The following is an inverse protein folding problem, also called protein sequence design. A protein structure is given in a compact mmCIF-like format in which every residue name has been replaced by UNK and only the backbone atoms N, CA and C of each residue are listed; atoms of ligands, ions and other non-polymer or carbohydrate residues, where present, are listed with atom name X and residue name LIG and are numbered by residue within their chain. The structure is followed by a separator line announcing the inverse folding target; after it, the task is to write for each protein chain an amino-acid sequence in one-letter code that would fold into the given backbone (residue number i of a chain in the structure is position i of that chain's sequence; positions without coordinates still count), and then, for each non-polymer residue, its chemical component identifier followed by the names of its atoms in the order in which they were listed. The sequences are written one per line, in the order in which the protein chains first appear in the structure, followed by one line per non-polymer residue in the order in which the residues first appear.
data_IF_506679571471
#
_entry.id   IF_506679571471
#
_cell.length_a   1.000
_cell.length_b   1.000
_cell.length_c   1.000
_cell.angle_alpha   90.00
_cell.angle_beta   90.00
_cell.angle_gamma   90.00
#
_symmetry.space_group_name_H-M   'P 1'
#
loop_
_entity.id
_entity.type
_entity.pdbx_description
1 polymer ?
#
# COMPACT_ATOMS: atom_id res chain seq x y z
N UNK A 1 -2.27 10.60 18.93
CA UNK A 1 -1.73 11.25 17.60
C UNK A 1 -2.22 11.07 16.59
N UNK A 2 -2.70 11.79 15.96
CA UNK A 2 -3.45 11.30 14.49
C UNK A 2 -1.87 10.90 13.04
N UNK A 3 -2.62 9.96 12.54
CA UNK A 3 -1.68 9.68 11.50
C UNK A 3 -2.31 10.31 10.23
N UNK A 4 -1.13 11.20 9.75
CA UNK A 4 -1.73 11.45 8.43
C UNK A 4 -0.65 10.88 7.09
N UNK A 5 -1.35 10.68 5.51
CA UNK A 5 -0.46 10.76 4.80
C UNK A 5 -0.14 11.35 4.26
N UNK A 6 1.66 11.02 4.65
CA UNK A 6 2.51 12.00 3.86
C UNK A 6 3.20 11.84 2.44
N UNK A 7 3.04 11.12 2.40
CA UNK A 7 3.72 10.36 0.40
C UNK A 7 2.37 9.61 0.32
N UNK A 8 2.52 9.63 -1.46
CA UNK A 8 1.84 8.52 -2.06
C UNK A 8 2.46 7.90 -3.38
N UNK A 9 2.02 7.03 -3.57
CA UNK A 9 3.20 6.44 -4.80
C UNK A 9 1.92 5.58 -5.62
N UNK A 10 1.75 5.65 -6.87
CA UNK A 10 0.89 4.75 -7.54
C UNK A 10 1.64 3.56 -8.63
N UNK A 11 1.26 2.42 -9.18
CA UNK A 11 2.11 1.90 -10.20
C UNK A 11 1.00 1.69 -11.50
N UNK A 12 0.72 0.60 -11.98
CA UNK A 12 -0.43 0.54 -12.72
C UNK A 12 -1.78 0.16 -12.19
N UNK A 13 -1.65 -0.72 -11.55
CA UNK A 13 -2.71 -0.99 -10.43
C UNK A 13 -2.68 -1.32 -9.41
N UNK A 14 -1.72 -0.64 -8.88
CA UNK A 14 -1.66 -0.62 -7.10
C UNK A 14 -1.07 0.57 -6.49
N UNK A 15 -1.38 1.09 -5.43
CA UNK A 15 -1.44 2.18 -4.77
C UNK A 15 -0.29 1.87 -3.33
N UNK A 16 0.67 3.24 -3.01
CA UNK A 16 1.21 3.16 -1.87
C UNK A 16 0.93 4.45 -1.27
N UNK A 17 1.20 4.37 -0.04
CA UNK A 17 0.93 5.79 0.74
C UNK A 17 2.12 5.45 1.88
N UNK A 18 2.67 6.65 2.69
CA UNK A 18 3.64 6.08 3.71
C UNK A 18 2.77 7.61 4.88
N UNK A 19 2.58 7.02 6.02
CA UNK A 19 2.06 7.50 7.08
C UNK A 19 3.30 8.24 7.75
N UNK A 20 2.57 9.89 8.12
CA UNK A 20 3.50 10.64 9.49
C UNK A 20 4.00 9.77 10.50
N UNK A 21 3.57 7.92 10.68
CA UNK A 21 4.23 7.25 11.92
C UNK A 21 5.01 6.51 11.25
N UNK A 22 5.77 6.33 10.02
CA UNK A 22 6.33 5.58 9.45
C UNK A 22 5.77 3.87 8.91
N UNK A 23 4.18 4.09 8.59
CA UNK A 23 3.39 2.86 7.87
C UNK A 23 4.04 2.54 6.50
N UNK A 24 4.04 2.05 6.08
CA UNK A 24 3.86 1.47 4.76
C UNK A 24 2.38 0.99 4.43
N UNK A 25 1.76 1.46 3.61
CA UNK A 25 0.35 1.24 3.31
C UNK A 25 0.65 0.48 1.76
N UNK A 26 -0.10 -0.63 1.67
CA UNK A 26 0.28 -1.24 0.26
C UNK A 26 -1.32 -1.87 0.02
N UNK A 27 -1.92 -1.26 -1.61
CA UNK A 27 -3.02 -2.18 -1.49
C UNK A 27 -3.24 -1.80 -3.32
N UNK A 28 -4.17 -2.32 -3.73
CA UNK A 28 -4.11 -2.67 -5.28
C UNK A 28 -4.02 -4.19 -5.73
N UNK A 29 -4.35 -4.54 -7.09
CA UNK A 29 -4.04 -5.65 -7.54
C UNK A 29 -2.68 -5.91 -7.68
N UNK A 30 -2.09 -6.83 -7.26
CA UNK A 30 -1.01 -8.14 -6.61
C UNK A 30 -0.48 -9.66 -6.94
N UNK A 31 -1.09 -9.65 -8.55
CA UNK A 31 -0.09 -10.81 -8.88
C UNK A 31 0.63 -11.32 -9.02
N UNK A 32 1.61 -9.98 -8.82
CA UNK A 32 3.05 -9.95 -9.32
C UNK A 32 3.90 -10.21 -7.77
N UNK A 33 3.33 -9.95 -6.70
CA UNK A 33 3.37 -10.09 -5.33
C UNK A 33 3.76 -8.44 -5.28
N UNK A 34 3.59 -7.65 -5.70
CA UNK A 34 4.37 -6.15 -5.44
C UNK A 34 3.55 -5.90 -4.26
N UNK A 35 2.69 -6.03 -3.82
CA UNK A 35 2.37 -5.45 -2.33
C UNK A 35 3.19 -5.90 -1.20
N UNK A 36 4.56 -6.88 -1.12
CA UNK A 36 4.33 -7.13 -0.04
C UNK A 36 4.26 -7.58 0.94
N UNK A 37 3.33 -8.44 1.10
CA UNK A 37 2.50 -8.89 1.52
C UNK A 37 2.58 -10.10 2.10
N UNK A 38 3.30 -11.20 1.47
CA UNK A 38 3.83 -12.55 1.24
C UNK A 38 2.91 -13.57 0.63
N UNK A 39 2.15 -12.63 -0.05
CA UNK A 39 1.09 -13.38 -0.87
C UNK A 39 0.83 -12.85 -2.35
N UNK A 40 -0.37 -13.36 -2.81
CA UNK A 40 -0.12 -12.62 -4.50
C UNK A 40 -1.56 -12.23 -4.66
N UNK A 41 -2.56 -12.00 -3.20
CA UNK A 41 -4.15 -11.45 -3.24
C UNK A 41 -3.90 -10.45 -3.49
N UNK A 42 -4.94 -10.04 -4.02
CA UNK A 42 -5.13 -8.07 -4.44
C UNK A 42 -5.63 -7.64 -3.00
N UNK A 43 -5.79 -6.67 -2.28
CA UNK A 43 -6.21 -5.98 -1.21
C UNK A 43 -6.95 -4.60 -2.00
N UNK A 44 -8.15 -4.66 -1.41
CA UNK A 44 -8.79 -3.52 -1.79
C UNK A 44 -9.14 -2.56 -0.73
N UNK A 45 -8.37 -2.77 0.34
CA UNK A 45 -8.36 -1.48 1.26
C UNK A 45 -6.64 -1.70 1.74
N UNK A 46 -6.07 -0.04 2.09
CA UNK A 46 -4.60 -0.10 2.85
C UNK A 46 -4.50 -1.26 3.52
N UNK A 47 -2.96 -1.43 3.58
CA UNK A 47 -2.49 -2.65 4.45
C UNK A 47 -1.18 -2.00 4.63
#
# INVERSE_FOLDING_TARGET
MKSEVIKVRSGANHSMAITSKDELLCWGWNWYGQLGHGNKKDEVVPR
#
